data_IF_645595736901
#
_entry.id   IF_645595736901
#
_cell.length_a   1.000
_cell.length_b   1.000
_cell.length_c   1.000
_cell.angle_alpha   90.00
_cell.angle_beta   90.00
_cell.angle_gamma   90.00
#
_symmetry.space_group_name_H-M   'P 1'
#
loop_
_entity.id
_entity.type
_entity.pdbx_description
1 polymer ?
#
# COMPACT_ATOMS: atom_id res chain seq x y z
N UNK A 1 -19.88 22.29 -2.24
CA UNK A 1 -18.22 22.41 -2.89
C UNK A 1 -17.59 20.78 -2.58
N UNK A 2 -17.28 19.87 -3.59
CA UNK A 2 -16.67 18.71 -3.40
C UNK A 2 -15.07 18.32 -2.66
N UNK A 3 -15.89 18.01 -1.17
CA UNK A 3 -14.10 17.73 -0.43
C UNK A 3 -13.81 16.39 -1.31
N UNK A 4 -12.63 16.99 -1.73
CA UNK A 4 -11.63 15.68 -2.57
C UNK A 4 -11.07 15.03 -1.38
N UNK A 5 -11.22 14.10 -1.46
CA UNK A 5 -10.97 12.45 -0.94
C UNK A 5 -9.52 12.38 -0.85
N UNK A 6 -8.73 12.14 0.50
CA UNK A 6 -7.73 12.44 0.16
C UNK A 6 -7.08 10.77 0.84
N UNK A 7 -6.02 9.54 0.16
CA UNK A 7 -5.40 8.69 0.45
C UNK A 7 -4.10 8.71 0.20
N UNK A 8 -3.49 7.91 1.28
CA UNK A 8 -2.07 7.40 1.03
C UNK A 8 -1.67 6.06 0.87
N UNK A 9 -1.16 5.64 0.20
CA UNK A 9 -0.56 4.49 -0.73
C UNK A 9 0.44 3.84 0.46
N UNK A 10 -0.01 2.51 0.96
CA UNK A 10 0.56 1.89 2.41
C UNK A 10 1.84 0.68 1.76
N UNK A 11 2.75 0.83 1.01
CA UNK A 11 3.13 -0.54 0.18
C UNK A 11 3.26 -1.56 1.47
N UNK A 12 2.86 -3.02 0.69
CA UNK A 12 2.49 -4.06 1.50
C UNK A 12 4.14 -4.74 1.94
N UNK A 13 4.88 -5.06 2.45
CA UNK A 13 6.26 -5.56 2.30
C UNK A 13 6.40 -6.46 3.97
N UNK A 14 7.51 -7.08 3.46
CA UNK A 14 8.23 -7.90 4.75
C UNK A 14 8.89 -7.69 5.96
N UNK A 15 8.99 -6.27 5.50
CA UNK A 15 9.74 -4.89 6.92
C UNK A 15 8.38 -4.30 6.99
N UNK A 16 7.40 -3.91 6.79
CA UNK A 16 7.03 -3.44 6.98
C UNK A 16 6.29 -2.75 8.58
N UNK A 17 6.25 -1.23 8.63
CA UNK A 17 6.19 -0.67 10.41
C UNK A 17 4.76 0.75 9.50
N UNK A 18 3.69 0.64 9.78
CA UNK A 18 3.11 2.42 9.92
C UNK A 18 4.11 3.38 10.49
N UNK A 19 4.65 4.28 9.31
CA UNK A 19 5.61 5.16 9.40
C UNK A 19 4.35 6.03 10.90
N UNK A 20 4.97 6.61 11.07
CA UNK A 20 4.21 8.22 12.39
C UNK A 20 3.74 9.60 11.35
N UNK A 21 4.52 9.56 10.41
CA UNK A 21 4.38 10.49 9.72
C UNK A 21 3.29 10.51 8.69
N UNK A 22 2.15 9.57 8.52
CA UNK A 22 1.12 9.99 8.12
C UNK A 22 -0.44 9.35 9.13
N UNK A 23 -0.85 10.74 8.75
CA UNK A 23 -2.45 10.64 9.61
C UNK A 23 -3.53 9.87 9.11
N UNK A 24 -3.67 8.56 9.71
CA UNK A 24 -4.88 7.90 8.89
C UNK A 24 -6.29 8.65 9.48
N UNK A 25 -6.93 8.74 8.20
CA UNK A 25 -8.38 9.34 8.74
C UNK A 25 -9.28 8.61 8.97
N UNK A 26 -10.65 8.81 8.70
CA UNK A 26 -11.44 8.10 9.13
C UNK A 26 -11.66 6.92 8.56
N UNK A 27 -12.99 5.82 8.62
CA UNK A 27 -13.03 4.50 8.38
C UNK A 27 -13.35 4.15 6.56
N UNK A 28 -13.41 5.12 5.44
CA UNK A 28 -13.83 5.52 4.74
C UNK A 28 -12.25 5.14 3.19
N UNK A 29 -11.73 3.96 3.75
CA UNK A 29 -10.69 3.61 3.12
C UNK A 29 -10.90 3.41 1.60
N UNK A 30 -10.15 3.03 0.65
CA UNK A 30 -10.43 2.38 -1.03
C UNK A 30 -10.20 1.00 -0.60
N UNK A 31 -9.24 0.47 -0.42
CA UNK A 31 -9.05 -1.24 0.67
C UNK A 31 -10.06 -0.88 1.46
N UNK A 32 -10.74 -2.08 1.34
CA UNK A 32 -11.45 -2.73 2.28
C UNK A 32 -11.60 -4.55 2.44
N UNK A 33 -11.85 -4.38 3.97
CA UNK A 33 -11.85 -5.95 4.35
C UNK A 33 -13.17 -6.13 4.74
N UNK A 34 -13.65 -7.88 4.53
CA UNK A 34 -14.70 -7.91 5.01
C UNK A 34 -14.73 -9.97 5.06
N UNK A 35 -15.95 -10.33 5.21
CA UNK A 35 -15.54 -11.99 5.39
C UNK A 35 -15.50 -12.21 4.59
N UNK A 36 -15.23 -12.17 3.31
CA UNK A 36 -14.50 -12.51 1.98
C UNK A 36 -13.28 -12.32 1.50
N UNK A 37 -13.05 -11.30 2.59
CA UNK A 37 -11.20 -11.26 2.94
C UNK A 37 -10.68 -9.72 2.27
N UNK A 38 -9.66 -9.33 1.38
CA UNK A 38 -9.07 -8.51 1.28
C UNK A 38 -9.47 -7.68 -0.05
N UNK A 39 -9.98 -6.51 -0.83
CA UNK A 39 -10.38 -5.89 -1.74
C UNK A 39 -9.68 -4.92 -1.77
N UNK A 40 -9.91 -4.38 -3.34
CA UNK A 40 -9.31 -3.21 -3.89
C UNK A 40 -7.92 -3.06 -3.34
N UNK A 41 -7.00 -3.45 -3.74
CA UNK A 41 -5.54 -3.71 -3.61
C UNK A 41 -4.99 -2.77 -4.71
N UNK A 42 -3.98 -1.72 -4.56
CA UNK A 42 -3.24 -0.86 -5.48
C UNK A 42 -2.27 -1.64 -6.03
N UNK A 43 -1.84 -1.84 -7.50
CA UNK A 43 -0.67 -1.93 -8.02
C UNK A 43 0.09 -0.73 -8.74
N UNK A 44 1.16 -0.35 -8.16
CA UNK A 44 1.86 0.18 -8.29
C UNK A 44 3.24 -0.39 -9.64
N UNK A 45 3.02 -0.50 -10.81
CA UNK A 45 3.90 -1.01 -11.74
C UNK A 45 5.13 0.63 -12.48
N UNK A 46 6.31 -0.16 -12.77
CA UNK A 46 7.73 0.36 -13.05
C UNK A 46 8.29 1.45 -11.83
N UNK A 47 7.80 0.43 -10.64
CA UNK A 47 8.42 0.73 -9.08
C UNK A 47 8.79 -0.05 -8.36
N UNK A 48 9.89 -0.65 -7.71
CA UNK A 48 10.27 -1.06 -6.55
C UNK A 48 10.86 -0.74 -5.15
N UNK A 49 9.77 -1.19 -4.35
CA UNK A 49 10.52 -0.76 -2.78
C UNK A 49 12.04 -0.63 -2.26
N UNK A 50 12.48 0.11 -1.93
CA UNK A 50 13.59 0.66 -0.76
C UNK A 50 12.95 -0.23 0.36
N UNK A 51 12.91 -1.21 1.08
CA UNK A 51 12.55 -2.05 2.42
C UNK A 51 13.23 -0.94 3.15
N UNK A 52 14.47 -0.83 3.78
CA UNK A 52 15.03 -0.09 4.32
C UNK A 52 13.95 0.93 4.84
N UNK A 53 13.72 2.18 4.16
CA UNK A 53 13.16 3.05 4.10
C UNK A 53 11.82 3.32 3.47
N UNK A 54 11.10 2.22 3.13
CA UNK A 54 10.07 1.88 3.03
C UNK A 54 8.91 3.00 1.99
N UNK A 55 9.90 3.37 0.98
CA UNK A 55 9.70 4.37 0.19
C UNK A 55 9.56 3.87 -1.39
N UNK A 56 9.05 3.94 -2.25
CA UNK A 56 8.95 3.30 -3.49
C UNK A 56 10.26 4.29 -4.42
N UNK A 57 10.91 3.56 -5.38
CA UNK A 57 11.58 4.28 -6.25
C UNK A 57 11.50 4.02 -7.91
N UNK A 58 11.27 4.62 -8.70
CA UNK A 58 10.67 4.54 -10.00
C UNK A 58 12.08 3.71 -10.76
N UNK A 59 11.77 2.83 -11.34
CA UNK A 59 12.82 1.69 -11.86
C UNK A 59 12.58 1.47 -13.39
N UNK A 60 11.24 2.30 -14.31
CA UNK A 60 11.31 2.52 -15.39
C UNK A 60 11.11 1.01 -16.18
N UNK A 61 11.04 -0.25 -15.53
CA UNK A 61 11.19 -1.58 -16.15
C UNK A 61 9.57 -1.91 -15.76
N UNK A 62 8.54 -1.87 -16.73
CA UNK A 62 6.73 -2.11 -16.16
C UNK A 62 6.70 -3.33 -15.51
N UNK A 63 7.50 -4.30 -15.89
CA UNK A 63 7.74 -5.71 -14.91
C UNK A 63 7.88 -5.76 -13.45
N UNK A 64 8.36 -4.58 -13.04
CA UNK A 64 8.74 -3.97 -11.49
C UNK A 64 7.30 -4.01 -11.38
N UNK A 65 6.96 -3.99 -9.93
CA UNK A 65 5.49 -3.52 -9.74
C UNK A 65 5.86 -3.79 -7.82
N UNK A 66 4.96 -2.65 -6.92
CA UNK A 66 4.64 -2.94 -5.59
C UNK A 66 3.32 -3.32 -5.49
N UNK A 67 2.51 -3.63 -4.38
CA UNK A 67 1.27 -4.46 -4.39
C UNK A 67 1.13 -3.83 -2.81
N UNK A 68 -0.09 -2.64 -2.46
CA UNK A 68 -0.33 -2.01 -1.56
C UNK A 68 -2.11 -1.34 -1.09
N UNK A 69 -2.55 -1.23 0.08
CA UNK A 69 -3.48 -0.52 0.36
C UNK A 69 -3.33 0.72 0.59
N UNK A 70 -5.04 1.04 0.07
CA UNK A 70 -5.16 2.62 -0.33
C UNK A 70 -6.04 2.98 0.64
N UNK A 71 -5.53 3.96 1.93
CA UNK A 71 -6.10 4.27 3.27
C UNK A 71 -6.12 5.64 3.04
N UNK A 72 -7.81 6.29 3.30
CA UNK A 72 -8.04 7.41 4.28
C UNK A 72 -7.22 8.05 4.68
N UNK A 73 -6.07 9.39 4.37
CA UNK A 73 -5.18 9.49 5.21
C UNK A 73 -4.39 11.32 4.33
N UNK A 74 -3.54 11.51 4.76
CA UNK A 74 -2.50 12.58 4.27
C UNK A 74 -1.04 12.16 5.17
N UNK A 75 -0.18 12.59 4.34
CA UNK A 75 0.73 13.16 5.10
C UNK A 75 1.19 14.18 5.82
N UNK A 76 1.70 14.03 7.18
CA UNK A 76 1.86 15.51 7.75
C UNK A 76 2.44 16.44 6.89
N UNK A 77 2.50 17.77 7.28
CA UNK A 77 2.34 18.59 6.61
C UNK A 77 4.16 18.54 6.38
N UNK A 78 5.05 18.28 7.44
CA UNK A 78 6.52 19.14 7.47
C UNK A 78 7.30 18.02 6.29
N UNK A 79 6.19 17.45 5.63
CA UNK A 79 7.12 16.04 4.85
C UNK A 79 6.75 15.20 3.12
N UNK A 80 6.24 16.82 2.58
CA UNK A 80 5.13 16.79 1.36
C UNK A 80 6.34 16.36 0.28
N UNK A 81 7.75 16.52 0.73
CA UNK A 81 8.76 16.26 -0.20
C UNK A 81 9.48 14.21 -0.33
N UNK A 82 8.73 13.95 0.79
CA UNK A 82 9.06 12.63 0.84
C UNK A 82 7.91 11.78 -0.23
N UNK A 83 6.77 12.50 -0.37
CA UNK A 83 5.43 11.60 -1.14
C UNK A 83 5.37 12.46 -2.37
N UNK A 84 5.23 12.03 -3.46
CA UNK A 84 4.72 12.15 -4.96
C UNK A 84 3.30 12.04 -4.66
N UNK A 85 2.57 13.16 -5.20
CA UNK A 85 0.77 13.36 -5.03
C UNK A 85 0.64 13.38 -6.32
N UNK A 86 -0.39 11.82 -6.35
CA UNK A 86 -1.12 11.73 -7.56
C UNK A 86 -2.21 12.34 -7.64
N UNK A 87 -3.19 12.65 -8.81
CA UNK A 87 -4.90 13.30 -8.82
C UNK A 87 -5.00 12.73 -10.22
N UNK A 88 -5.87 11.55 -10.30
CA UNK A 88 -6.22 10.84 -11.08
C UNK A 88 -8.15 10.33 -10.95
N UNK A 89 -8.30 9.95 -11.68
CA UNK A 89 -10.16 8.97 -11.55
C UNK A 89 -9.88 7.71 -10.97
N UNK A 90 -10.32 7.23 -9.70
CA UNK A 90 -10.12 5.82 -9.82
C UNK A 90 -10.19 4.89 -10.93
N UNK A 91 -10.91 4.76 -11.65
CA UNK A 91 -10.97 4.15 -12.63
C UNK A 91 -9.81 3.90 -13.66
N UNK A 92 -9.01 4.59 -13.98
CA UNK A 92 -7.31 4.92 -14.39
C UNK A 92 -6.44 4.16 -13.06
N UNK A 93 -6.67 3.53 -12.33
CA UNK A 93 -5.91 2.59 -11.31
C UNK A 93 -6.32 1.46 -11.55
N UNK A 94 -4.79 0.83 -11.18
CA UNK A 94 -4.54 -0.88 -11.42
C UNK A 94 -5.16 -1.12 -9.95
N UNK A 95 -6.61 -1.37 -9.97
CA UNK A 95 -6.78 -2.15 -8.73
C UNK A 95 -7.14 -3.14 -9.05
N UNK A 96 -6.80 -4.29 -8.35
CA UNK A 96 -6.81 -5.54 -8.14
C UNK A 96 -8.23 -6.17 -7.44
N UNK A 97 -8.82 -7.37 -7.33
CA UNK A 97 -10.05 -7.68 -6.16
C UNK A 97 -10.99 -6.50 -5.90
N UNK A 98 -10.93 -5.59 -7.14
CA UNK A 98 -11.92 -4.80 -6.56
C UNK A 98 -13.69 -4.79 -6.53
N UNK A 99 -14.00 -4.33 -5.63
CA UNK A 99 -15.36 -4.04 -4.29
C UNK A 99 -15.40 -2.77 -4.75
N UNK A 100 -17.11 -2.94 -4.79
CA UNK A 100 -17.92 -1.81 -4.87
C UNK A 100 -17.20 -0.83 -6.31
N UNK A 101 -18.20 0.54 -6.28
CA UNK A 101 -18.03 1.58 -7.47
C UNK A 101 -17.04 2.33 -6.49
N UNK A 102 -16.27 2.73 -6.92
CA UNK A 102 -15.00 3.93 -6.58
C UNK A 102 -15.09 4.90 -7.92
N UNK A 103 -15.80 5.55 -7.76
CA UNK A 103 -16.72 6.99 -9.04
C UNK A 103 -15.90 8.15 -8.68
N UNK A 104 -14.79 8.66 -7.88
CA UNK A 104 -14.11 10.03 -7.66
C UNK A 104 -12.95 9.97 -7.89
N UNK A 105 -12.27 11.08 -8.64
CA UNK A 105 -11.16 11.66 -8.38
C UNK A 105 -10.26 11.35 -7.46
N UNK A 106 -9.72 10.63 -7.30
CA UNK A 106 -8.40 10.13 -5.88
C UNK A 106 -7.23 11.09 -5.88
N UNK A 107 -7.38 12.19 -4.65
CA UNK A 107 -5.70 12.45 -4.30
C UNK A 107 -5.18 11.18 -3.44
N UNK A 108 -3.81 11.04 -3.81
CA UNK A 108 -3.20 9.61 -3.82
C UNK A 108 -1.60 10.40 -3.22
N UNK A 109 -1.28 10.08 -2.15
CA UNK A 109 0.04 10.08 -1.28
C UNK A 109 0.91 8.82 -1.50
N UNK A 110 2.00 8.91 -2.36
CA UNK A 110 2.71 7.87 -2.13
C UNK A 110 4.07 7.65 -1.79
N UNK A 111 4.86 7.25 -0.64
CA UNK A 111 5.98 7.76 0.10
C UNK A 111 7.03 7.35 -1.01
N UNK A 112 7.75 8.61 -1.42
CA UNK A 112 8.70 8.21 -2.77
C UNK A 112 10.25 8.60 -2.86
N UNK A 113 11.00 7.87 -3.02
CA UNK A 113 12.39 8.27 -3.39
C UNK A 113 12.90 8.33 -4.79
N UNK A 114 13.52 9.47 -5.19
CA UNK A 114 14.16 9.56 -6.19
C UNK A 114 15.33 8.51 -6.41
N UNK A 115 15.59 7.96 -7.63
CA UNK A 115 16.88 7.15 -7.58
C UNK A 115 18.08 7.86 -7.71
N UNK A 116 19.39 7.04 -7.46
CA UNK A 116 20.46 7.82 -7.28
C UNK A 116 21.44 7.08 -8.58
N UNK A 117 21.59 8.86 -9.19
CA UNK A 117 22.00 8.84 -10.62
C UNK A 117 23.21 8.29 -10.73
N UNK A 118 24.15 7.76 -9.63
CA UNK A 118 24.97 7.07 -10.19
C UNK A 118 25.64 5.90 -9.95
N UNK A 119 24.50 4.95 -9.33
CA UNK A 119 24.32 3.06 -9.04
C UNK A 119 23.58 2.37 -10.03
N UNK A 120 24.14 1.65 -10.98
CA UNK A 120 22.64 0.94 -11.65
C UNK A 120 21.81 0.26 -10.65
N UNK A 121 20.44 0.37 -11.08
CA UNK A 121 19.32 -0.17 -10.12
C UNK A 121 19.21 -2.00 -10.63
N UNK A 122 19.56 -2.70 -9.39
CA UNK A 122 19.13 -4.01 -9.27
C UNK A 122 17.61 -4.20 -8.50
N UNK A 123 17.03 -5.07 -9.04
CA UNK A 123 15.30 -5.43 -8.78
C UNK A 123 15.52 -6.70 -8.26
N UNK A 124 14.58 -7.36 -7.55
CA UNK A 124 14.55 -8.74 -7.11
C UNK A 124 13.03 -9.09 -6.93
N UNK A 125 11.89 -9.79 -7.03
CA UNK A 125 11.18 -10.16 -6.61
C UNK A 125 11.05 -10.72 -5.36
N UNK A 126 9.68 -10.62 -4.71
CA UNK A 126 9.94 -10.79 -3.01
C UNK A 126 8.35 -11.46 -2.93
N UNK A 127 8.04 -12.88 -2.14
CA UNK A 127 7.13 -12.75 -1.53
C UNK A 127 6.89 -13.17 0.01
N UNK A 128 5.68 -12.66 0.29
CA UNK A 128 5.08 -12.45 1.55
C UNK A 128 4.88 -14.15 1.91
N UNK A 129 5.40 -15.04 2.71
CA UNK A 129 5.01 -16.29 3.12
C UNK A 129 5.24 -16.35 4.22
N UNK A 130 6.04 -16.16 5.20
CA UNK A 130 6.36 -16.29 6.77
C UNK A 130 5.64 -15.85 7.46
N UNK A 131 4.79 -17.03 8.66
CA UNK A 131 3.64 -16.50 8.95
C UNK A 131 4.03 -15.33 10.28
N UNK A 132 5.43 -15.51 10.91
CA UNK A 132 5.75 -14.62 11.52
C UNK A 132 5.84 -12.88 11.19
N UNK A 133 5.67 -13.28 9.94
CA UNK A 133 6.05 -11.80 8.83
C UNK A 133 4.37 -11.16 8.42
N UNK A 134 3.78 -12.33 8.02
CA UNK A 134 2.40 -12.33 7.82
C UNK A 134 1.68 -11.65 9.45
N UNK A 135 1.69 -12.21 10.92
CA UNK A 135 1.15 -11.57 11.94
C UNK A 135 1.28 -10.63 11.92
N UNK A 136 2.90 -10.23 11.88
CA UNK A 136 3.71 -8.79 12.22
C UNK A 136 2.33 -7.38 11.04
N UNK A 137 2.51 -7.76 9.88
CA UNK A 137 1.68 -7.17 9.06
C UNK A 137 0.21 -6.79 9.37
N UNK A 138 -0.36 -7.90 10.01
CA UNK A 138 -1.85 -8.29 9.74
C UNK A 138 -1.46 -7.01 11.53
N UNK A 139 -0.81 -6.98 12.29
CA UNK A 139 -0.55 -6.67 13.64
C UNK A 139 -0.23 -4.80 13.54
N UNK A 140 0.84 -4.69 12.55
CA UNK A 140 1.19 -3.19 12.12
C UNK A 140 0.33 -2.76 11.28
N UNK A 141 -0.53 -3.07 10.24
CA UNK A 141 -1.13 -2.69 9.28
C UNK A 141 -2.79 -3.12 9.78
N UNK A 142 -2.98 -4.12 9.12
CA UNK A 142 -4.24 -4.11 9.16
C UNK A 142 -5.41 -4.07 10.26
N UNK A 143 -4.52 -4.43 11.88
CA UNK A 143 -5.43 -4.03 12.76
C UNK A 143 -5.52 -2.46 13.68
N UNK A 144 -3.85 -2.00 13.17
CA UNK A 144 -3.73 -0.45 13.35
C UNK A 144 -4.78 0.30 12.16
N UNK A 145 -5.05 -0.09 11.43
CA UNK A 145 -5.94 0.61 10.25
C UNK A 145 -7.37 0.34 10.63
N UNK A 146 -7.94 -1.26 10.71
CA UNK A 146 -9.13 -1.37 10.13
C UNK A 146 -9.83 -2.00 11.19
N UNK A 147 -8.72 -2.37 12.62
CA UNK A 147 -9.43 -2.81 13.74
C UNK A 147 -10.09 -4.51 13.56
N UNK A 148 -9.08 -5.01 12.59
CA UNK A 148 -9.82 -6.69 12.15
C UNK A 148 -9.60 -7.89 13.39
N UNK A 149 -8.84 -7.35 14.16
CA UNK A 149 -8.94 -8.55 15.40
C UNK A 149 -9.79 -8.24 16.19
N UNK A 150 -10.89 -7.42 16.30
CA UNK A 150 -12.21 -6.71 17.17
C UNK A 150 -13.34 -6.98 16.75
N UNK A 151 -13.85 -7.30 15.06
CA UNK A 151 -14.23 -7.09 14.48
C UNK A 151 -14.77 -8.55 14.06
N UNK A 152 -15.99 -9.05 14.88
CA UNK A 152 -16.82 -10.48 14.70
C UNK A 152 -17.01 -11.20 13.31
N UNK A 153 -16.91 -10.25 12.07
CA UNK A 153 -17.40 -10.57 10.92
C UNK A 153 -15.97 -10.85 10.32
N UNK A 154 -15.15 -10.29 10.37
CA UNK A 154 -12.97 -10.66 9.75
C UNK A 154 -13.04 -11.88 9.59
N UNK A 155 -13.23 -12.70 8.81
CA UNK A 155 -12.17 -14.07 8.99
C UNK A 155 -10.15 -13.30 9.03
N UNK A 156 -9.94 -13.57 10.39
CA UNK A 156 -8.34 -13.39 10.36
C UNK A 156 -7.79 -14.32 9.55
N UNK A 157 -8.01 -15.53 9.15
CA UNK A 157 -7.26 -16.55 8.40
C UNK A 157 -7.04 -15.99 7.26
N UNK A 158 -8.64 -15.91 6.51
CA UNK A 158 -8.45 -15.39 5.09
C UNK A 158 -7.86 -14.04 5.07
N UNK A 159 -7.83 -13.21 5.81
CA UNK A 159 -6.56 -12.22 5.83
C UNK A 159 -5.53 -12.87 5.47
N UNK A 160 -5.08 -13.72 6.61
CA UNK A 160 -3.69 -14.20 6.40
C UNK A 160 -3.47 -14.88 5.07
N UNK A 161 -4.52 -15.71 4.45
CA UNK A 161 -4.02 -16.31 3.00
C UNK A 161 -4.07 -15.18 1.90
N UNK A 162 -4.89 -14.14 2.06
CA UNK A 162 -5.33 -13.25 0.97
C UNK A 162 -3.80 -12.06 0.87
N UNK A 163 -3.18 -12.10 2.44
CA UNK A 163 -1.54 -11.31 2.67
C UNK A 163 -0.30 -12.07 1.65
N UNK A 164 -0.53 -13.85 1.97
CA UNK A 164 0.11 -14.79 1.19
C UNK A 164 0.06 -14.45 -0.20
N UNK A 165 -0.94 -14.45 -0.15
CA UNK A 165 -1.59 -15.04 -2.24
C UNK A 165 -1.70 -13.18 -2.89
N UNK A 166 -1.68 -12.08 -2.25
CA UNK A 166 -2.45 -11.09 -3.03
C UNK A 166 -0.97 -10.22 -3.42
N UNK A 167 -0.25 -10.13 -1.80
CA UNK A 167 1.37 -9.13 -1.32
C UNK A 167 2.63 -9.61 -1.91
N UNK A 168 2.88 -9.31 -3.04
CA UNK A 168 4.03 -9.52 -3.95
C UNK A 168 4.71 -8.42 -4.12
N UNK A 169 6.08 -8.00 -4.36
CA UNK A 169 6.62 -6.61 -4.79
C UNK A 169 8.33 -6.79 -5.48
N UNK A 170 8.74 -5.75 -5.86
CA UNK A 170 10.13 -5.77 -6.28
C UNK A 170 10.70 -4.95 -5.47
N UNK A 171 11.85 -5.50 -4.68
CA UNK A 171 12.86 -4.85 -3.42
C UNK A 171 13.82 -4.38 -4.53
N UNK A 172 14.57 -3.44 -3.99
CA UNK A 172 15.97 -2.90 -4.53
C UNK A 172 17.16 -4.30 -3.97
N UNK A 173 18.11 -4.31 -4.95
CA UNK A 173 18.84 -5.07 -4.60
C UNK A 173 20.08 -3.75 -3.53
N UNK A 174 20.60 -4.19 -2.41
CA UNK A 174 21.58 -3.26 -1.71
C UNK A 174 23.25 -4.34 -1.84
#
# INVERSE_FOLDING_TARGET
MSTQREYVFIPITNSITIDVKITIGGSDHITNIDERGIHNVLVITGYAVDEKNGRLVPTLDPCDYVKGILVAGTPQQAQSNDFLTLKLPANKLYLIRKKGNISDDLKIYIPYSSPDARNSMKTKPVSISDDTIVNNIIKEVFDKIYNITQKEKVKIEKVKEDIKELFSYYALEQ
#
